data_IF_279848265075
#
_entry.id   IF_279848265075
#
_cell.length_a   1.000
_cell.length_b   1.000
_cell.length_c   1.000
_cell.angle_alpha   90.00
_cell.angle_beta   90.00
_cell.angle_gamma   90.00
#
_symmetry.space_group_name_H-M   'P 1'
#
loop_
_entity.id
_entity.type
_entity.pdbx_description
1 polymer ?
#
# COMPACT_ATOMS: atom_id res chain seq x y z
N UNK A 1 -38.65 9.84 -37.35
CA UNK A 1 -38.63 9.06 -36.14
C UNK A 1 -38.70 8.04 -36.40
N UNK A 2 -38.56 7.26 -37.16
CA UNK A 2 -38.56 5.79 -37.72
C UNK A 2 -37.03 5.39 -37.41
N UNK A 3 -35.82 6.26 -37.74
CA UNK A 3 -34.36 6.15 -37.65
C UNK A 3 -34.13 6.05 -35.96
N UNK A 4 -35.01 7.53 -35.41
CA UNK A 4 -34.73 7.17 -34.02
C UNK A 4 -34.85 5.58 -33.12
N UNK A 5 -36.64 5.70 -33.17
CA UNK A 5 -36.82 4.30 -32.84
C UNK A 5 -35.83 2.90 -33.24
N UNK A 6 -35.48 2.85 -33.91
CA UNK A 6 -34.60 1.41 -34.80
C UNK A 6 -33.11 1.46 -34.11
N UNK A 7 -33.03 2.83 -34.27
CA UNK A 7 -31.83 2.89 -33.13
C UNK A 7 -31.08 3.40 -31.12
N UNK A 8 -32.33 3.11 -30.79
CA UNK A 8 -33.15 2.80 -29.80
C UNK A 8 -33.16 1.28 -29.24
N UNK A 9 -33.90 0.59 -30.58
CA UNK A 9 -34.03 -0.82 -30.41
C UNK A 9 -32.62 -1.33 -30.61
N UNK A 10 -31.65 -1.12 -31.36
CA UNK A 10 -30.18 -1.79 -31.55
C UNK A 10 -29.36 -1.49 -29.87
N UNK A 11 -29.72 -0.07 -29.08
CA UNK A 11 -28.70 -0.10 -28.57
C UNK A 11 -29.65 -0.50 -27.20
N UNK A 12 -30.80 -1.35 -27.68
CA UNK A 12 -31.51 -1.77 -26.23
C UNK A 12 -31.33 -3.36 -26.62
N UNK A 13 -30.58 -3.72 -27.60
CA UNK A 13 -30.36 -5.46 -27.79
C UNK A 13 -28.87 -5.49 -26.28
N UNK A 14 -27.96 -4.75 -26.47
CA UNK A 14 -27.19 -4.45 -25.22
C UNK A 14 -27.78 -5.08 -23.80
N UNK A 15 -26.65 -5.36 -23.19
CA UNK A 15 -27.28 -5.96 -21.89
C UNK A 15 -26.69 -4.36 -20.99
N UNK A 16 -27.51 -3.23 -20.97
CA UNK A 16 -27.06 -1.81 -20.30
C UNK A 16 -27.92 -1.91 -18.77
N UNK A 17 -27.02 -1.97 -17.87
CA UNK A 17 -27.20 -2.36 -16.38
C UNK A 17 -27.44 -0.97 -16.29
N UNK A 18 -28.20 -0.13 -16.83
CA UNK A 18 -28.66 1.78 -16.39
C UNK A 18 -28.16 2.82 -17.35
N UNK A 19 -29.20 3.15 -17.60
CA UNK A 19 -29.45 4.73 -18.27
C UNK A 19 -29.42 5.77 -17.63
N UNK A 20 -28.14 7.11 -17.49
CA UNK A 20 -28.20 8.08 -17.14
C UNK A 20 -28.34 9.29 -18.48
N UNK A 21 -29.28 10.16 -18.35
CA UNK A 21 -29.75 10.99 -18.89
C UNK A 21 -29.32 12.64 -18.29
N UNK A 22 -28.25 13.21 -18.64
CA UNK A 22 -27.18 14.22 -18.01
C UNK A 22 -28.01 15.72 -18.30
N UNK A 23 -27.39 16.69 -17.64
CA UNK A 23 -27.68 17.58 -18.43
C UNK A 23 -29.22 18.09 -17.85
N UNK A 24 -29.23 18.08 -17.42
CA UNK A 24 -31.54 17.91 -16.72
C UNK A 24 -32.07 17.90 -18.04
N UNK A 25 -31.37 17.63 -19.17
CA UNK A 25 -32.05 17.29 -20.79
C UNK A 25 -33.47 16.40 -20.16
N UNK A 26 -35.23 16.41 -21.13
CA UNK A 26 -35.87 15.80 -21.04
C UNK A 26 -35.60 14.38 -21.70
N UNK A 27 -36.13 13.73 -20.47
CA UNK A 27 -35.99 12.00 -20.51
C UNK A 27 -37.39 11.92 -21.77
N UNK A 28 -36.78 11.21 -22.95
CA UNK A 28 -37.62 10.74 -24.25
C UNK A 28 -38.79 9.39 -23.66
N UNK A 29 -39.94 9.81 -23.83
CA UNK A 29 -40.59 8.94 -23.36
C UNK A 29 -40.95 7.58 -23.88
N UNK A 30 -40.51 8.01 -25.50
CA UNK A 30 -39.99 5.94 -25.72
C UNK A 30 -39.06 5.34 -24.99
N UNK A 31 -37.97 5.95 -24.94
CA UNK A 31 -36.61 5.61 -24.38
C UNK A 31 -37.60 5.03 -22.48
N UNK A 32 -38.11 5.76 -22.22
CA UNK A 32 -38.81 5.38 -21.00
C UNK A 32 -39.37 4.25 -20.81
N UNK A 33 -40.46 4.12 -21.99
CA UNK A 33 -41.37 3.19 -22.10
C UNK A 33 -40.69 1.68 -22.49
N UNK A 34 -39.86 1.49 -23.08
CA UNK A 34 -39.10 0.32 -23.67
C UNK A 34 -37.45 0.32 -22.28
N UNK A 35 -37.28 1.22 -21.65
CA UNK A 35 -36.55 0.65 -20.29
C UNK A 35 -37.70 0.11 -19.00
N UNK A 36 -38.75 0.92 -19.19
CA UNK A 36 -39.92 0.18 -17.92
C UNK A 36 -40.27 -1.36 -18.25
N UNK A 37 -40.17 -1.71 -19.63
CA UNK A 37 -40.60 -2.86 -20.36
C UNK A 37 -39.60 -3.83 -20.42
N UNK A 38 -38.04 -3.42 -20.56
CA UNK A 38 -37.05 -4.28 -20.17
C UNK A 38 -36.55 -4.17 -18.91
N UNK A 39 -36.91 -3.62 -17.78
CA UNK A 39 -36.84 -3.51 -16.44
C UNK A 39 -35.23 -2.89 -16.66
N UNK A 40 -34.76 -1.72 -17.18
CA UNK A 40 -33.38 -1.27 -17.03
C UNK A 40 -33.70 0.00 -16.09
N UNK A 41 -32.74 0.24 -15.13
CA UNK A 41 -33.40 1.76 -14.60
C UNK A 41 -32.64 2.78 -15.68
N UNK A 42 -33.58 3.87 -15.42
CA UNK A 42 -33.01 5.06 -16.05
C UNK A 42 -33.47 6.46 -14.91
N UNK A 43 -32.00 6.98 -14.94
CA UNK A 43 -32.11 7.82 -13.99
C UNK A 43 -31.80 9.04 -14.56
N UNK A 44 -31.88 10.20 -14.17
CA UNK A 44 -31.90 11.82 -14.41
C UNK A 44 -30.94 12.57 -13.50
N UNK A 45 -29.72 13.00 -14.40
CA UNK A 45 -29.03 13.84 -13.19
C UNK A 45 -28.87 15.26 -13.59
N UNK A 46 -29.32 16.16 -12.82
CA UNK A 46 -28.63 17.98 -13.41
C UNK A 46 -27.40 18.22 -13.76
N UNK A 47 -26.21 16.81 -13.42
CA UNK A 47 -24.61 17.38 -13.60
C UNK A 47 -24.45 17.38 -15.44
N UNK A 48 -23.49 18.33 -15.63
CA UNK A 48 -23.23 18.33 -16.92
C UNK A 48 -22.64 16.98 -17.52
N UNK A 49 -22.71 16.16 -18.80
CA UNK A 49 -21.87 14.95 -18.62
C UNK A 49 -21.24 15.06 -18.61
N UNK A 50 -20.13 15.44 -18.60
CA UNK A 50 -18.64 15.59 -18.19
C UNK A 50 -18.31 15.46 -16.79
N UNK A 51 -19.07 16.04 -16.16
CA UNK A 51 -18.94 15.73 -14.71
C UNK A 51 -19.64 14.34 -14.07
N UNK A 52 -20.44 14.47 -14.99
CA UNK A 52 -21.09 12.87 -14.05
C UNK A 52 -20.36 11.85 -14.84
N UNK A 53 -19.88 11.70 -15.89
CA UNK A 53 -18.66 10.94 -16.07
C UNK A 53 -17.51 11.04 -15.32
N UNK A 54 -17.25 11.91 -14.67
CA UNK A 54 -15.93 11.87 -14.06
C UNK A 54 -16.09 11.55 -12.52
N UNK A 55 -17.08 11.90 -12.23
CA UNK A 55 -17.69 11.45 -10.61
C UNK A 55 -18.02 9.74 -10.80
N UNK A 56 -19.08 9.21 -11.91
CA UNK A 56 -19.47 8.10 -11.98
C UNK A 56 -17.70 7.24 -12.42
N UNK A 57 -16.57 7.65 -12.99
CA UNK A 57 -15.80 6.80 -13.33
C UNK A 57 -14.69 6.86 -11.89
N UNK A 58 -14.68 7.77 -11.28
CA UNK A 58 -14.29 7.81 -9.77
C UNK A 58 -14.28 6.80 -9.08
N UNK A 59 -16.21 7.06 -8.41
CA UNK A 59 -17.01 5.73 -8.30
C UNK A 59 -16.48 4.16 -8.48
N UNK A 60 -16.66 3.96 -9.85
CA UNK A 60 -16.39 2.31 -10.56
C UNK A 60 -15.13 2.52 -10.44
N UNK A 61 -14.31 3.49 -10.66
CA UNK A 61 -12.89 3.06 -10.40
C UNK A 61 -12.21 2.75 -8.98
N UNK A 62 -13.23 3.09 -7.68
CA UNK A 62 -12.62 2.82 -6.75
C UNK A 62 -13.57 1.11 -6.34
N UNK A 63 -14.97 1.13 -7.18
CA UNK A 63 -15.85 -0.29 -6.91
C UNK A 63 -15.21 -1.46 -7.13
N UNK A 64 -14.49 -1.00 -8.35
CA UNK A 64 -13.89 -2.64 -8.93
C UNK A 64 -12.42 -2.62 -8.93
N UNK A 65 -11.97 -1.29 -8.26
CA UNK A 65 -9.97 -1.60 -7.62
C UNK A 65 -9.91 -3.16 -7.33
N UNK A 66 -9.06 -3.76 -7.87
CA UNK A 66 -8.18 -5.24 -7.53
C UNK A 66 -7.89 -5.05 -5.95
N UNK A 67 -8.58 -6.40 -5.75
CA UNK A 67 -7.88 -6.81 -3.88
C UNK A 67 -7.71 -7.34 -3.32
N UNK A 68 -6.79 -8.19 -2.37
CA UNK A 68 -6.07 -9.12 -2.23
C UNK A 68 -6.30 -9.00 -0.89
N UNK A 69 -6.43 -10.40 -0.12
CA UNK A 69 -6.25 -10.04 1.40
C UNK A 69 -4.78 -10.87 1.70
N UNK A 70 -3.97 -10.23 2.15
CA UNK A 70 -2.64 -10.25 2.95
C UNK A 70 -2.05 -11.18 4.24
N UNK A 71 -1.88 -12.07 5.06
CA UNK A 71 -1.45 -12.42 6.49
C UNK A 71 -0.52 -11.56 6.80
N UNK A 72 -1.00 -10.44 7.45
CA UNK A 72 0.27 -9.79 7.85
C UNK A 72 -0.41 -8.67 9.08
N UNK A 73 0.66 -7.46 9.27
CA UNK A 73 0.24 -6.33 9.91
C UNK A 73 0.59 -5.05 9.69
N UNK A 74 -0.36 -4.27 9.42
CA UNK A 74 -0.14 -2.63 8.67
C UNK A 74 0.02 -2.10 9.36
N UNK A 75 1.06 -0.89 9.84
CA UNK A 75 0.94 0.25 10.74
C UNK A 75 1.62 0.95 10.23
N UNK A 76 1.36 2.84 10.40
CA UNK A 76 1.61 3.86 9.87
C UNK A 76 2.69 4.42 10.81
N UNK A 77 3.66 3.88 10.30
CA UNK A 77 5.16 4.48 11.22
C UNK A 77 5.96 5.49 10.99
N UNK A 78 5.85 6.86 11.21
CA UNK A 78 6.41 8.46 11.02
C UNK A 78 5.81 8.83 9.76
N UNK A 79 4.32 8.41 9.70
CA UNK A 79 3.65 8.34 8.28
C UNK A 79 3.96 7.68 6.93
N UNK A 80 4.80 6.66 6.96
CA UNK A 80 5.07 5.10 6.48
C UNK A 80 4.31 4.13 6.39
N UNK A 81 3.82 3.74 5.79
CA UNK A 81 2.58 2.35 5.70
C UNK A 81 4.05 1.36 5.44
N UNK A 82 4.01 0.76 6.73
CA UNK A 82 4.89 -0.25 6.63
C UNK A 82 3.91 -1.84 6.94
N UNK A 83 4.25 -2.59 5.97
CA UNK A 83 3.55 -4.12 5.79
C UNK A 83 4.81 -5.07 6.43
N UNK A 84 4.15 -5.45 7.77
CA UNK A 84 4.90 -6.16 8.46
C UNK A 84 4.61 -7.82 7.95
N UNK A 85 5.11 -8.88 7.34
CA UNK A 85 4.98 -10.58 6.72
C UNK A 85 6.04 -11.50 7.42
N UNK A 86 5.42 -12.28 7.43
CA UNK A 86 6.60 -13.21 8.20
C UNK A 86 5.38 -14.26 8.29
N UNK A 87 6.11 -15.74 8.86
CA UNK A 87 5.52 -16.84 9.40
C UNK A 87 4.34 -16.50 10.60
N UNK A 88 3.59 -17.12 10.57
CA UNK A 88 2.54 -17.21 12.21
C UNK A 88 3.09 -17.28 13.21
N UNK A 89 3.32 -16.44 14.72
CA UNK A 89 4.07 -16.54 15.82
C UNK A 89 5.25 -16.50 15.43
N UNK A 90 6.20 -15.33 14.63
CA UNK A 90 7.13 -14.82 14.30
C UNK A 90 7.35 -13.43 15.28
N UNK A 91 6.19 -13.04 15.94
CA UNK A 91 6.09 -11.80 16.33
C UNK A 91 5.79 -10.55 15.78
N UNK A 92 4.65 -10.57 14.88
CA UNK A 92 4.20 -9.42 14.16
C UNK A 92 3.69 -8.82 15.25
N UNK A 93 2.43 -9.21 15.64
CA UNK A 93 1.21 -8.58 16.36
C UNK A 93 2.16 -7.92 17.82
N UNK A 94 3.38 -8.70 18.43
CA UNK A 94 4.05 -8.15 19.52
C UNK A 94 5.00 -6.70 19.16
N UNK A 95 5.29 -7.03 17.42
CA UNK A 95 6.23 -5.82 17.14
C UNK A 95 5.05 -4.61 17.03
N UNK A 96 3.87 -4.60 16.40
CA UNK A 96 2.86 -4.14 16.23
C UNK A 96 2.44 -3.09 17.39
N UNK A 97 2.27 -4.00 18.89
CA UNK A 97 1.90 -3.33 19.85
C UNK A 97 2.84 -1.77 20.60
N UNK A 98 4.85 -2.85 20.52
CA UNK A 98 5.54 -1.87 20.89
C UNK A 98 5.30 -1.06 19.49
N UNK A 99 5.36 -1.06 18.78
CA UNK A 99 4.99 0.58 17.75
C UNK A 99 4.43 1.24 18.10
N UNK A 100 3.05 1.07 18.43
CA UNK A 100 1.43 1.48 18.97
C UNK A 100 2.12 2.68 20.37
N UNK A 101 2.58 1.70 21.18
CA UNK A 101 2.58 1.91 22.58
C UNK A 101 3.85 3.25 22.06
N UNK A 102 4.98 3.43 21.13
CA UNK A 102 5.58 4.39 21.11
C UNK A 102 5.03 5.44 20.34
N UNK A 103 4.06 5.26 20.17
CA UNK A 103 3.07 6.52 19.38
C UNK A 103 2.43 6.43 17.62
N UNK A 104 3.06 4.66 17.37
CA UNK A 104 2.44 4.74 16.14
C UNK A 104 1.01 4.24 15.92
N UNK A 105 0.34 4.26 14.38
CA UNK A 105 -0.98 4.05 14.70
C UNK A 105 -1.02 2.95 13.55
N UNK A 106 -2.28 1.90 14.55
CA UNK A 106 -2.22 0.13 13.99
C UNK A 106 -3.35 0.29 12.59
N UNK A 107 -3.14 -0.10 11.54
CA UNK A 107 -4.01 -0.06 10.37
C UNK A 107 -4.58 -1.15 10.42
N UNK A 108 -4.12 -2.35 10.44
CA UNK A 108 -4.54 -3.87 10.43
C UNK A 108 -3.68 -5.09 11.43
N UNK A 109 -4.07 -5.58 11.54
CA UNK A 109 -3.50 -6.98 12.11
C UNK A 109 -3.90 -8.24 11.76
N UNK A 110 -3.00 -9.24 11.87
CA UNK A 110 -3.21 -10.60 11.28
C UNK A 110 -3.70 -10.37 9.47
N UNK A 111 -4.82 -9.77 8.89
CA UNK A 111 -5.16 -9.82 7.82
C UNK A 111 -5.65 -8.22 7.39
N UNK A 112 -5.01 -8.20 6.58
CA UNK A 112 -4.53 -6.54 5.47
C UNK A 112 -5.46 -7.23 4.29
N UNK A 113 -7.06 -5.84 3.98
CA UNK A 113 -7.24 -5.85 2.82
C UNK A 113 -6.16 -4.63 2.05
N UNK A 114 -5.86 -5.68 1.11
CA UNK A 114 -4.67 -4.67 -0.01
C UNK A 114 -6.08 -3.87 -1.58
N UNK A 115 -5.79 -2.98 -1.38
CA UNK A 115 -6.89 -2.49 -2.54
C UNK A 115 -5.60 -1.52 -3.74
N UNK A 116 -5.73 -2.27 -4.88
CA UNK A 116 -4.74 -1.41 -5.92
C UNK A 116 -5.77 -0.32 -6.70
N UNK A 117 -5.85 0.90 -6.07
CA UNK A 117 -5.89 1.87 -6.28
C UNK A 117 -5.10 2.72 -7.63
N UNK A 118 -6.20 3.25 -8.36
CA UNK A 118 -5.27 4.49 -9.68
C UNK A 118 -4.19 5.20 -9.53
N UNK A 119 -2.98 4.53 -10.81
CA UNK A 119 -1.45 4.83 -10.64
C UNK A 119 -0.63 3.84 -9.70
N UNK A 120 -1.52 2.57 -9.35
CA UNK A 120 -0.36 1.50 -8.77
C UNK A 120 -0.12 1.80 -7.55
N UNK A 121 -0.84 2.78 -6.92
CA UNK A 121 -0.80 3.40 -5.19
C UNK A 121 -1.87 1.79 -4.49
N UNK A 122 -1.08 0.95 -3.84
CA UNK A 122 -1.70 0.08 -2.46
C UNK A 122 -2.26 0.62 -1.31
N UNK A 123 -3.21 0.96 -1.27
CA UNK A 123 -3.88 0.88 0.03
C UNK A 123 -4.41 -0.62 1.06
N UNK A 124 -3.52 -0.49 2.32
CA UNK A 124 -4.08 -1.42 2.76
C UNK A 124 -5.30 -0.99 3.68
N UNK A 125 -5.96 -1.75 4.36
CA UNK A 125 -7.29 -1.19 5.21
C UNK A 125 -7.87 -2.64 5.95
N UNK A 126 -8.01 -2.95 6.94
CA UNK A 126 -9.26 -3.66 7.69
C UNK A 126 -10.33 -4.05 7.08
N UNK A 127 -10.45 -5.31 7.15
CA UNK A 127 -11.59 -5.89 6.51
C UNK A 127 -13.06 -6.28 7.76
N UNK A 128 -12.82 -6.06 8.78
CA UNK A 128 -13.46 -5.90 9.71
C UNK A 128 -14.18 -7.02 10.37
N UNK A 129 -15.08 -6.64 11.43
CA UNK A 129 -15.13 -8.03 12.95
C UNK A 129 -14.09 -7.65 14.25
N UNK A 130 -12.95 -7.81 13.61
CA UNK A 130 -11.75 -7.88 14.13
C UNK A 130 -10.88 -6.20 14.10
N UNK A 131 -11.64 -5.51 13.94
CA UNK A 131 -10.93 -4.04 13.61
C UNK A 131 -10.52 -3.51 14.90
N UNK A 132 -9.45 -3.13 14.95
CA UNK A 132 -8.71 -2.42 16.11
C UNK A 132 -7.98 -3.71 17.19
N UNK A 133 -8.19 -4.59 16.86
CA UNK A 133 -8.33 -5.64 17.66
C UNK A 133 -6.56 -6.55 17.67
N UNK A 134 -5.84 -6.69 18.09
CA UNK A 134 -4.52 -7.26 17.88
C UNK A 134 -4.14 -8.75 18.76
N UNK A 135 -4.67 -9.74 18.51
CA UNK A 135 -4.28 -11.23 19.21
C UNK A 135 -2.99 -11.24 19.74
N UNK A 136 -2.55 -11.94 21.34
CA UNK A 136 -0.94 -11.70 21.95
C UNK A 136 -1.20 -13.12 22.03
N UNK A 137 -0.65 -14.01 22.10
CA UNK A 137 -0.04 -15.49 22.45
C UNK A 137 -0.05 -15.14 24.15
N UNK A 138 -0.97 -15.89 24.58
CA UNK A 138 -0.53 -16.22 26.12
C UNK A 138 -1.10 -15.08 26.92
N UNK A 139 -2.08 -13.90 26.15
CA UNK A 139 -2.75 -12.84 26.92
C UNK A 139 -3.93 -12.92 26.24
N UNK A 140 -4.68 -13.44 24.88
CA UNK A 140 -5.90 -13.01 24.29
C UNK A 140 -5.91 -11.94 23.35
N UNK A 141 -7.08 -11.33 22.92
CA UNK A 141 -7.65 -10.57 21.83
C UNK A 141 -7.24 -9.67 22.93
N UNK A 142 -6.83 -8.23 22.31
CA UNK A 142 -6.91 -6.67 23.38
C UNK A 142 -7.51 -5.68 22.00
N UNK A 143 -7.69 -4.63 22.16
CA UNK A 143 -8.44 -3.96 21.64
C UNK A 143 -7.81 -2.26 21.90
N UNK A 144 -7.36 -1.89 20.83
CA UNK A 144 -5.90 -1.10 20.70
C UNK A 144 -6.48 0.38 20.62
N UNK A 145 -7.55 0.70 20.06
CA UNK A 145 -8.47 1.50 20.03
C UNK A 145 -8.91 2.35 21.57
N UNK A 146 -9.36 1.52 22.20
CA UNK A 146 -9.74 1.14 23.93
C UNK A 146 -8.37 1.41 24.47
N UNK A 147 -7.73 0.59 24.35
CA UNK A 147 -6.39 1.31 25.35
C UNK A 147 -4.87 2.39 25.13
N UNK A 148 -5.00 2.60 24.03
CA UNK A 148 -4.67 3.64 23.62
C UNK A 148 -5.11 5.18 22.85
N UNK A 149 -6.22 4.63 22.78
CA UNK A 149 -7.19 5.96 22.26
C UNK A 149 -6.95 5.88 20.63
N UNK A 150 -8.26 6.92 20.30
CA UNK A 150 -8.52 6.60 18.87
C UNK A 150 -6.36 7.46 17.90
N UNK A 151 -5.84 8.40 18.76
CA UNK A 151 -4.62 7.95 17.79
C UNK A 151 -4.00 7.34 17.76
N UNK A 152 -4.38 5.75 18.05
CA UNK A 152 -3.15 4.68 17.78
C UNK A 152 -4.07 4.00 16.99
N UNK A 153 -5.10 4.34 15.81
CA UNK A 153 -5.31 3.75 15.24
C UNK A 153 -5.18 4.30 13.66
N UNK A 154 -5.77 3.61 12.83
CA UNK A 154 -5.86 4.32 11.41
C UNK A 154 -6.89 3.63 10.26
N UNK A 155 -7.85 4.29 9.35
CA UNK A 155 -8.61 3.35 9.14
C UNK A 155 -8.13 2.45 7.65
N UNK A 156 -7.39 3.22 7.12
CA UNK A 156 -6.58 2.81 6.02
C UNK A 156 -5.45 3.72 5.72
N UNK A 157 -4.33 2.91 5.44
CA UNK A 157 -2.94 3.41 5.05
C UNK A 157 -2.24 2.91 3.42
N UNK A 158 -2.03 4.07 2.55
CA UNK A 158 -0.99 3.30 1.90
C UNK A 158 0.48 2.39 2.37
N UNK A 159 0.71 1.21 1.62
CA UNK A 159 1.70 1.00 1.85
C UNK A 159 2.88 0.89 0.99
N UNK A 160 4.00 1.73 1.40
CA UNK A 160 5.08 1.87 1.09
C UNK A 160 6.54 1.27 0.78
N UNK A 161 6.38 0.14 2.08
CA UNK A 161 7.23 -1.00 2.39
C UNK A 161 6.56 -2.24 2.67
N UNK A 162 7.32 -2.87 2.11
CA UNK A 162 7.04 -4.35 2.78
C UNK A 162 8.32 -4.86 3.67
N UNK A 163 8.32 -4.96 5.27
CA UNK A 163 9.53 -5.64 5.75
C UNK A 163 8.92 -7.62 6.69
N UNK A 164 9.50 -8.39 5.73
CA UNK A 164 9.13 -9.62 5.83
C UNK A 164 10.42 -10.03 7.34
N UNK A 165 9.65 -10.50 8.33
CA UNK A 165 10.53 -10.56 9.40
C UNK A 165 10.46 -12.57 9.29
N UNK A 166 12.03 -12.97 9.17
CA UNK A 166 12.68 -14.01 9.25
C UNK A 166 13.23 -14.23 10.35
N UNK A 167 12.82 -16.32 10.58
CA UNK A 167 13.82 -16.23 11.44
C UNK A 167 15.54 -16.30 11.26
N UNK A 168 16.45 -15.89 12.02
CA UNK A 168 17.64 -15.63 11.96
C UNK A 168 18.28 -16.98 11.38
N UNK A 169 19.12 -16.92 10.00
CA UNK A 169 19.86 -18.17 10.05
C UNK A 169 21.22 -17.82 9.74
N UNK A 170 21.80 -18.62 10.20
CA UNK A 170 23.55 -18.57 10.32
C UNK A 170 24.09 -18.92 9.00
N UNK A 171 23.64 -19.44 8.43
CA UNK A 171 24.35 -19.68 6.51
C UNK A 171 23.40 -18.51 5.87
N UNK A 172 22.61 -17.98 6.18
CA UNK A 172 22.28 -16.71 5.40
C UNK A 172 23.02 -15.81 4.98
N UNK A 173 23.56 -15.46 4.45
CA UNK A 173 24.50 -13.97 4.36
C UNK A 173 23.39 -12.92 4.05
N UNK A 174 23.75 -12.13 5.29
CA UNK A 174 22.31 -10.90 5.02
C UNK A 174 23.39 -9.92 4.70
N UNK A 175 22.85 -9.14 4.09
CA UNK A 175 23.50 -7.92 3.40
C UNK A 175 24.06 -7.07 4.00
N UNK A 176 25.18 -6.85 4.37
CA UNK A 176 25.64 -5.17 5.53
C UNK A 176 25.92 -3.92 5.12
N UNK A 177 26.00 -3.96 3.15
CA UNK A 177 25.35 -3.09 3.21
C UNK A 177 24.54 -2.39 2.21
N UNK A 178 23.79 -3.01 2.47
CA UNK A 178 22.08 -2.17 1.95
C UNK A 178 22.37 -1.55 0.08
N UNK A 179 22.94 -2.01 -0.68
CA UNK A 179 23.40 -1.59 -1.95
C UNK A 179 22.47 -2.06 -2.87
N UNK A 180 21.60 -3.12 -2.71
CA UNK A 180 20.51 -3.54 -3.81
C UNK A 180 19.31 -3.49 -3.28
N UNK A 181 18.51 -2.85 -4.01
CA UNK A 181 17.40 -2.96 -3.94
C UNK A 181 16.21 -4.02 -4.06
N UNK A 182 15.99 -4.89 -2.89
CA UNK A 182 14.97 -5.82 -2.88
C UNK A 182 13.75 -5.56 -3.33
N UNK A 183 12.59 -5.98 -3.61
CA UNK A 183 11.24 -5.90 -3.85
C UNK A 183 10.28 -6.64 -3.90
N UNK A 184 8.76 -6.69 -3.42
CA UNK A 184 8.21 -7.84 -3.71
C UNK A 184 7.20 -6.87 -4.36
N UNK A 185 5.60 -7.95 -5.00
CA UNK A 185 5.14 -7.65 -5.99
C UNK A 185 3.67 -7.99 -5.40
N UNK A 186 2.76 -7.15 -5.11
CA UNK A 186 1.74 -7.09 -4.46
C UNK A 186 0.09 -6.54 -5.82
N UNK A 187 -0.55 -7.14 -6.27
CA UNK A 187 -1.34 -7.19 -7.58
C UNK A 187 -0.74 -6.24 -8.65
N UNK A 188 0.23 -6.77 -8.65
CA UNK A 188 1.00 -6.79 -9.76
C UNK A 188 1.76 -5.36 -9.80
N UNK A 189 1.87 -4.52 -8.31
CA UNK A 189 2.85 -3.26 -7.86
C UNK A 189 3.63 -3.79 -7.08
N UNK A 190 5.02 -3.13 -7.61
CA UNK A 190 6.27 -3.16 -6.91
C UNK A 190 6.53 -2.75 -6.21
N UNK A 191 6.60 -3.06 -4.81
CA UNK A 191 7.11 -2.03 -3.24
C UNK A 191 8.41 -2.78 -3.01
N UNK A 192 9.37 -1.66 -2.32
CA UNK A 192 10.58 -1.88 -1.64
C UNK A 192 10.31 -3.31 -0.51
N UNK A 193 10.98 -3.80 -0.60
CA UNK A 193 11.07 -5.29 0.56
C UNK A 193 12.57 -5.30 1.46
N UNK A 194 12.43 -5.26 2.49
CA UNK A 194 13.49 -5.41 3.83
C UNK A 194 12.98 -7.02 4.11
N UNK A 195 13.83 -7.66 4.39
CA UNK A 195 14.20 -8.85 4.65
C UNK A 195 14.78 -9.12 6.52
N UNK A 196 14.22 -9.09 7.36
CA UNK A 196 14.54 -8.46 8.89
C UNK A 196 14.56 -9.79 9.91
N UNK A 197 15.53 -10.38 9.97
CA UNK A 197 15.81 -11.64 10.66
C UNK A 197 15.40 -11.46 12.25
N UNK A 198 15.15 -11.88 13.01
CA UNK A 198 14.54 -11.36 14.61
C UNK A 198 15.86 -12.37 14.79
N UNK A 199 16.39 -11.57 15.64
CA UNK A 199 17.31 -11.81 16.83
C UNK A 199 17.20 -11.54 18.28
N UNK A 200 17.15 -12.76 19.08
CA UNK A 200 16.82 -13.07 20.54
C UNK A 200 17.84 -11.73 20.81
N UNK A 201 17.09 -10.75 22.02
CA UNK A 201 17.55 -9.75 22.47
C UNK A 201 18.37 -8.41 21.71
N UNK A 202 17.30 -8.47 20.56
CA UNK A 202 17.29 -6.98 20.03
C UNK A 202 16.30 -6.53 20.29
N UNK A 203 15.90 -5.57 19.83
CA UNK A 203 15.00 -4.81 20.38
C UNK A 203 14.34 -4.47 18.30
N UNK A 204 13.42 -5.43 18.04
CA UNK A 204 13.29 -5.41 16.40
C UNK A 204 12.19 -4.27 16.11
N UNK A 205 11.67 -3.70 16.93
CA UNK A 205 10.75 -1.89 16.81
C UNK A 205 11.38 -0.75 16.42
N UNK A 206 12.73 -1.18 16.82
CA UNK A 206 13.77 0.34 16.56
C UNK A 206 13.99 0.20 15.18
N UNK A 207 14.33 -1.15 14.83
CA UNK A 207 14.79 -1.79 13.33
C UNK A 207 14.20 -1.13 12.39
N UNK A 208 12.28 -1.46 12.67
CA UNK A 208 11.11 -1.14 11.54
C UNK A 208 11.24 0.28 11.77
N UNK A 209 11.42 1.18 12.88
CA UNK A 209 11.62 2.47 12.87
C UNK A 209 12.30 2.79 11.64
N UNK A 210 13.88 2.60 12.33
CA UNK A 210 14.81 3.09 10.91
C UNK A 210 14.37 2.46 9.75
N UNK A 211 13.94 1.80 9.50
CA UNK A 211 13.82 1.23 8.24
C UNK A 211 12.41 2.24 7.61
N UNK A 212 11.73 2.21 8.37
CA UNK A 212 10.69 3.44 7.83
C UNK A 212 11.21 5.30 7.90
N UNK A 213 12.03 5.29 8.45
CA UNK A 213 12.70 6.66 8.55
C UNK A 213 14.12 6.84 7.17
N UNK A 214 14.20 5.59 7.16
CA UNK A 214 15.15 4.95 5.41
C UNK A 214 14.49 5.44 4.21
N UNK A 215 13.75 4.38 4.27
CA UNK A 215 12.61 4.93 3.18
C UNK A 215 11.90 6.24 3.14
N UNK A 216 11.48 6.99 4.32
CA UNK A 216 11.54 8.16 4.28
C UNK A 216 12.42 9.25 3.44
N UNK A 217 13.68 9.30 3.85
CA UNK A 217 14.65 9.38 3.33
C UNK A 217 15.24 9.07 1.91
N UNK A 218 14.96 7.89 1.64
CA UNK A 218 14.57 7.54 0.13
C UNK A 218 13.64 8.31 -1.21
N UNK A 219 12.45 8.35 -0.49
CA UNK A 219 11.27 8.82 -1.02
C UNK A 219 11.18 10.67 -1.37
N UNK A 220 12.12 11.16 -0.21
CA UNK A 220 12.86 12.37 -0.28
C UNK A 220 14.44 12.75 -1.21
N UNK A 221 14.28 11.51 -1.71
CA UNK A 221 15.82 11.66 -2.89
C UNK A 221 17.22 11.34 -2.05
N UNK A 222 17.08 10.84 -0.93
CA UNK A 222 18.29 10.62 -0.14
C UNK A 222 18.65 9.42 0.28
N UNK A 223 19.53 8.64 -0.21
CA UNK A 223 19.86 7.07 0.04
C UNK A 223 21.22 7.30 0.36
N UNK A 224 21.16 6.92 1.67
CA UNK A 224 22.47 7.00 2.52
C UNK A 224 23.48 6.23 2.23
N UNK A 225 22.91 4.88 2.00
CA UNK A 225 23.86 3.57 1.28
C UNK A 225 24.79 4.10 0.09
N UNK A 226 23.71 4.70 -0.62
CA UNK A 226 24.54 4.97 -2.10
C UNK A 226 25.64 6.07 -1.86
N UNK A 227 25.34 7.12 -0.79
CA UNK A 227 26.44 8.00 -0.20
C UNK A 227 27.54 7.70 -0.01
N UNK A 228 27.09 6.82 1.13
CA UNK A 228 28.24 6.13 2.02
C UNK A 228 29.11 5.38 0.78
N UNK A 229 29.02 4.67 0.10
CA UNK A 229 29.55 3.63 -1.26
C UNK A 229 30.18 4.60 -1.63
N UNK A 230 29.98 6.09 -2.03
CA UNK A 230 30.28 7.11 -2.78
C UNK A 230 31.77 7.72 -1.98
N UNK A 231 31.52 7.79 -0.79
CA UNK A 231 32.11 8.40 0.39
C UNK A 231 33.34 6.95 0.61
N UNK A 232 32.95 5.97 0.11
CA UNK A 232 34.17 4.99 0.31
C UNK A 232 34.93 4.61 -0.72
N UNK A 233 34.25 4.63 -1.62
CA UNK A 233 34.90 4.87 -2.87
C UNK A 233 36.33 5.92 -3.77
N UNK A 234 35.71 7.32 -2.90
CA UNK A 234 36.28 8.48 -3.02
C UNK A 234 37.68 8.12 -1.95
N UNK A 235 37.58 7.25 -0.91
CA UNK A 235 38.75 7.29 -0.03
C UNK A 235 39.79 6.34 -0.40
N UNK A 236 39.15 5.33 -0.92
CA UNK A 236 39.69 4.33 -1.62
C UNK A 236 40.69 4.86 -2.98
N UNK A 237 39.94 5.34 -3.59
CA UNK A 237 40.86 6.07 -4.70
C UNK A 237 42.37 7.23 -4.41
N UNK A 238 41.51 8.04 -3.57
CA UNK A 238 42.44 9.02 -2.21
C UNK A 238 44.15 8.32 -2.39
N UNK A 239 43.59 7.12 -1.30
CA UNK A 239 44.92 6.29 -1.11
C UNK A 239 45.52 5.86 -2.11
N UNK A 240 45.02 5.32 -3.21
CA UNK A 240 45.27 4.74 -4.23
C UNK A 240 46.41 5.60 -5.20
N UNK A 241 45.83 6.55 -5.35
CA UNK A 241 46.81 7.74 -5.50
C UNK A 241 48.11 8.00 -4.38
N UNK A 242 47.77 8.42 -3.52
CA UNK A 242 49.10 8.47 -2.73
C UNK A 242 49.72 7.41 -2.64
N UNK A 243 49.60 6.47 -2.77
CA UNK A 243 50.25 5.01 -2.49
C UNK A 243 51.21 5.08 -4.07
N UNK A 244 50.45 5.14 -4.97
CA UNK A 244 50.89 5.72 -6.58
C UNK A 244 52.20 6.51 -6.73
N UNK A 245 51.89 7.82 -6.09
CA UNK A 245 52.89 8.85 -6.00
C UNK A 245 53.72 8.44 -4.92
N UNK A 246 53.88 7.77 -3.83
CA UNK A 246 54.97 7.74 -2.97
C UNK A 246 55.64 5.87 -4.00
N UNK A 247 55.35 5.49 -4.68
CA UNK A 247 55.80 4.39 -5.77
C UNK A 247 56.60 5.16 -7.01
N UNK A 248 55.86 6.36 -7.07
CA UNK A 248 57.08 6.86 -8.75
C UNK A 248 57.98 7.87 -7.81
N UNK A 249 57.86 8.02 -6.55
CA UNK A 249 58.72 8.72 -5.91
C UNK A 249 60.45 8.13 -6.19
N UNK A 250 60.93 7.78 -7.14
CA UNK A 250 62.40 7.55 -6.43
C UNK A 250 63.44 8.68 -7.34
N UNK A 251 64.24 8.73 -6.02
CA UNK A 251 65.39 9.84 -5.43
C UNK A 251 66.31 8.70 -6.17
#
# INVERSE_FOLDING_TARGET
EEVRRRDLQRLLEFEIPLFVVTNKNPVDEELAKQCRAKKIPLLQSELVSTEFVRYLNEYLSEVFAPRVVVHGTLIDVYGIGVLLTGRSGIGKSEVALDLVERGHRLVSDDAVEIIRKARGILIGQTNSLLRHHIELRGLGIVNIQSMFGIRAIRVQKRIEIEVQLEDWNEKEDYERLGVEDKFAHILGVRIPLVRLPIFPGKNITVIVETIALNQLLKIHGINPAKRFNELLMKRIQEKKEVTQYLKNDFE
#
